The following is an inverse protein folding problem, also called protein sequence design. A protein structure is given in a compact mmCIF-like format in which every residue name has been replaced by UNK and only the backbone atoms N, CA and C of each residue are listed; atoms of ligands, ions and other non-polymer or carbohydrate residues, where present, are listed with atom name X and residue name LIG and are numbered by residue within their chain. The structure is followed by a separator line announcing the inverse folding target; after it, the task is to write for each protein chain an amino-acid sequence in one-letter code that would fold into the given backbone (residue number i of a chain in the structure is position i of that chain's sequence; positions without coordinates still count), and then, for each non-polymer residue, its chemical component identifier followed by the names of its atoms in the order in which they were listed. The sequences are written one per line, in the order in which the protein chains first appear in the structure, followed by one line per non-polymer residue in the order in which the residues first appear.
data_IF_020212675045
#
_entry.id   IF_020212675045
#
_cell.length_a   1.000
_cell.length_b   1.000
_cell.length_c   1.000
_cell.angle_alpha   90.00
_cell.angle_beta   90.00
_cell.angle_gamma   90.00
#
_symmetry.space_group_name_H-M   'P 1'
#
loop_
_entity.id
_entity.type
_entity.pdbx_description
1 polymer ?
#
# COMPACT_ATOMS: atom_id res chain seq x y z
N UNK A 1 61.88 -18.24 -40.12
CA UNK A 1 62.07 -18.66 -41.47
C UNK A 1 62.16 -20.16 -41.60
N UNK A 2 61.95 -20.95 -43.17
CA UNK A 2 60.70 -21.10 -43.45
C UNK A 2 61.29 -22.27 -43.85
N UNK A 3 60.33 -22.94 -44.69
CA UNK A 3 59.19 -23.20 -45.97
C UNK A 3 58.18 -23.97 -46.17
N UNK A 4 57.41 -24.05 -46.49
CA UNK A 4 56.45 -24.50 -48.31
C UNK A 4 57.24 -25.74 -48.73
N UNK A 5 55.88 -27.01 -48.79
CA UNK A 5 55.67 -27.36 -49.93
C UNK A 5 54.13 -28.11 -50.06
N UNK A 6 53.01 -27.30 -51.00
CA UNK A 6 52.63 -27.46 -52.17
C UNK A 6 52.40 -29.12 -52.55
N UNK A 7 50.69 -29.30 -53.11
CA UNK A 7 50.04 -29.92 -54.04
C UNK A 7 49.96 -31.16 -53.81
N UNK A 8 49.47 -32.28 -54.58
CA UNK A 8 48.06 -31.91 -54.90
C UNK A 8 47.08 -33.41 -55.57
N UNK A 9 45.86 -32.93 -56.10
CA UNK A 9 44.98 -33.29 -56.96
C UNK A 9 44.16 -34.96 -56.09
N UNK A 10 43.27 -35.18 -56.07
CA UNK A 10 42.27 -36.13 -57.40
C UNK A 10 41.04 -37.07 -56.74
N UNK A 11 39.53 -36.45 -56.94
CA UNK A 11 38.21 -37.15 -57.03
C UNK A 11 38.18 -38.31 -56.50
N UNK A 12 36.51 -37.69 -56.07
CA UNK A 12 34.73 -38.57 -56.08
C UNK A 12 34.96 -39.65 -55.45
N UNK A 13 33.53 -39.22 -54.92
CA UNK A 13 32.34 -39.52 -54.20
C UNK A 13 31.80 -41.10 -53.61
N UNK A 14 31.29 -40.85 -52.69
CA UNK A 14 30.47 -41.72 -51.80
C UNK A 14 30.09 -41.81 -50.24
N UNK A 15 27.96 -41.62 -50.80
CA UNK A 15 28.16 -40.84 -49.56
C UNK A 15 27.43 -42.17 -48.30
N UNK A 16 27.79 -41.85 -47.02
CA UNK A 16 27.14 -43.07 -46.04
C UNK A 16 26.96 -41.89 -44.60
N UNK A 17 25.58 -42.14 -44.57
CA UNK A 17 25.04 -41.17 -43.20
C UNK A 17 26.38 -41.87 -42.11
N UNK A 18 26.06 -40.96 -40.89
CA UNK A 18 26.66 -41.89 -39.63
C UNK A 18 27.25 -41.91 -38.59
N UNK A 19 28.04 -40.96 -37.68
CA UNK A 19 27.95 -41.05 -36.84
C UNK A 19 28.18 -39.79 -35.58
N UNK A 20 27.33 -39.95 -34.51
CA UNK A 20 26.63 -39.03 -33.56
C UNK A 20 27.87 -38.66 -32.49
N UNK A 21 27.84 -37.68 -32.19
CA UNK A 21 28.30 -37.08 -30.85
C UNK A 21 29.72 -37.20 -29.97
N UNK A 22 30.59 -36.65 -29.24
CA UNK A 22 29.28 -35.72 -28.09
C UNK A 22 29.57 -33.81 -28.51
N UNK A 23 28.31 -33.51 -27.89
CA UNK A 23 28.41 -32.55 -27.39
C UNK A 23 28.67 -31.26 -26.87
N UNK A 24 28.38 -30.35 -27.58
CA UNK A 24 28.45 -29.05 -27.04
C UNK A 24 27.78 -28.36 -26.02
N UNK A 25 28.94 -28.67 -24.67
CA UNK A 25 28.66 -28.21 -23.49
C UNK A 25 28.41 -26.98 -23.73
N UNK A 26 26.76 -26.44 -23.65
CA UNK A 26 25.77 -25.60 -23.40
C UNK A 26 26.93 -25.11 -22.01
N UNK A 27 28.02 -24.08 -21.78
CA UNK A 27 28.50 -23.66 -21.05
C UNK A 27 27.34 -22.46 -19.99
N UNK A 28 26.00 -22.87 -18.97
CA UNK A 28 25.46 -21.93 -18.24
C UNK A 28 25.96 -21.40 -17.55
N UNK A 29 26.39 -20.05 -17.86
CA UNK A 29 26.59 -19.18 -16.85
C UNK A 29 25.43 -18.38 -16.13
N UNK A 30 25.56 -18.47 -14.75
CA UNK A 30 24.42 -17.43 -13.88
C UNK A 30 24.99 -15.90 -13.31
N UNK A 31 24.74 -14.36 -13.40
CA UNK A 31 25.34 -13.29 -12.31
C UNK A 31 24.02 -13.40 -11.64
N UNK A 32 24.87 -13.26 -10.05
CA UNK A 32 23.80 -12.83 -9.00
C UNK A 32 24.25 -11.02 -8.87
N UNK A 33 23.59 -10.71 -8.59
CA UNK A 33 23.64 -9.21 -8.37
C UNK A 33 22.67 -8.40 -7.14
N UNK A 34 23.71 -8.33 -5.86
CA UNK A 34 23.13 -7.98 -4.63
C UNK A 34 23.17 -6.51 -4.50
N UNK A 35 22.39 -6.17 -4.31
CA UNK A 35 22.16 -4.51 -4.19
C UNK A 35 21.48 -3.97 -3.01
N UNK A 36 21.56 -2.60 -2.57
CA UNK A 36 21.18 -2.28 -1.60
C UNK A 36 20.13 -0.90 -1.68
N UNK A 37 18.79 -0.54 -1.85
CA UNK A 37 17.93 0.52 -1.53
C UNK A 37 18.16 0.88 -0.43
N UNK A 38 18.18 2.41 -0.31
CA UNK A 38 18.66 2.93 0.40
C UNK A 38 17.46 4.24 0.55
N UNK A 39 17.34 4.56 2.18
CA UNK A 39 16.14 5.26 2.28
C UNK A 39 16.59 5.94 3.82
N UNK A 40 16.35 7.08 3.93
CA UNK A 40 16.54 7.56 5.45
C UNK A 40 15.38 8.22 5.91
N UNK A 41 15.12 8.30 7.30
CA UNK A 41 13.96 8.91 7.44
C UNK A 41 14.08 9.20 9.06
N UNK A 42 13.92 10.74 9.39
CA UNK A 42 13.89 11.85 10.18
C UNK A 42 13.14 11.88 11.60
N UNK A 43 13.55 11.15 13.12
CA UNK A 43 12.31 11.03 13.62
C UNK A 43 12.57 12.39 14.98
N UNK A 44 12.01 13.14 14.96
CA UNK A 44 12.08 14.71 15.65
C UNK A 44 11.04 13.86 17.27
N UNK A 45 11.80 13.93 18.38
CA UNK A 45 10.62 13.76 19.94
C UNK A 45 10.95 15.40 20.41
N UNK A 46 9.74 15.74 20.55
CA UNK A 46 9.74 16.81 21.51
C UNK A 46 9.18 16.80 22.39
N UNK A 47 9.31 17.44 23.81
CA UNK A 47 9.21 17.18 25.11
C UNK A 47 9.61 16.06 25.18
N UNK A 48 11.41 15.45 25.42
CA UNK A 48 12.11 14.63 26.02
C UNK A 48 12.35 14.67 27.70
N UNK A 49 11.92 15.86 28.44
CA UNK A 49 11.39 15.92 30.08
C UNK A 49 10.69 14.90 29.89
N UNK A 50 9.59 15.06 29.37
CA UNK A 50 8.24 14.35 29.70
C UNK A 50 7.89 12.43 29.07
N UNK A 51 8.99 11.80 27.81
CA UNK A 51 9.51 10.56 27.73
C UNK A 51 10.35 10.62 28.64
N UNK A 52 11.25 10.94 29.52
CA UNK A 52 11.94 10.12 30.14
C UNK A 52 11.29 9.87 32.18
N UNK A 53 11.35 8.49 32.27
CA UNK A 53 10.59 7.75 33.55
C UNK A 53 9.47 6.85 33.21
N UNK A 54 9.52 7.11 31.56
CA UNK A 54 8.28 5.86 31.05
C UNK A 54 8.62 4.71 31.74
N UNK A 55 9.80 4.30 32.43
CA UNK A 55 10.70 3.16 32.95
C UNK A 55 11.18 2.20 31.80
N UNK A 56 12.11 1.23 31.76
CA UNK A 56 12.72 0.65 31.35
C UNK A 56 11.70 -0.51 30.21
N UNK A 57 12.04 -0.76 29.10
CA UNK A 57 11.28 -1.43 28.06
C UNK A 57 9.79 -0.51 27.48
N UNK A 58 9.77 0.77 28.11
CA UNK A 58 8.78 1.64 27.37
C UNK A 58 9.65 2.65 26.01
N UNK A 59 8.81 2.84 24.81
CA UNK A 59 9.27 3.47 24.18
C UNK A 59 8.71 4.36 23.11
N UNK A 60 9.07 5.03 22.46
CA UNK A 60 8.47 6.20 22.17
C UNK A 60 8.59 5.38 20.51
N UNK A 61 7.71 5.52 19.18
CA UNK A 61 7.82 5.19 17.71
C UNK A 61 7.66 6.15 16.50
N UNK A 62 8.34 6.37 16.18
CA UNK A 62 8.19 7.04 14.49
C UNK A 62 7.30 6.62 14.01
N UNK A 63 6.82 7.56 13.22
CA UNK A 63 5.61 7.18 12.13
C UNK A 63 6.90 6.22 10.73
N UNK A 64 5.73 5.38 10.44
CA UNK A 64 6.28 4.51 9.56
C UNK A 64 6.77 5.35 8.21
N UNK A 65 7.99 4.62 7.42
CA UNK A 65 8.64 5.00 6.94
C UNK A 65 9.20 3.55 5.77
N UNK A 66 8.74 3.68 4.45
CA UNK A 66 9.15 3.05 3.40
C UNK A 66 10.40 2.68 2.89
N UNK A 67 11.30 1.81 2.65
CA UNK A 67 12.28 1.47 1.98
C UNK A 67 12.58 0.29 1.49
N UNK A 68 13.23 -0.27 0.39
CA UNK A 68 13.14 -1.76 -0.54
C UNK A 68 11.63 -2.22 -0.39
N UNK A 69 10.86 -1.62 -0.34
CA UNK A 69 9.46 -2.33 -0.32
C UNK A 69 8.85 -2.43 0.77
N UNK A 70 9.67 -2.12 1.90
CA UNK A 70 8.84 -2.76 3.64
C UNK A 70 8.67 -1.42 4.33
N UNK A 71 8.13 -1.71 5.68
CA UNK A 71 7.52 -0.57 6.57
C UNK A 71 8.94 -0.72 7.67
N UNK A 72 9.22 0.38 7.98
CA UNK A 72 10.52 0.39 8.87
C UNK A 72 9.58 1.30 10.05
N UNK A 73 9.70 1.54 11.12
CA UNK A 73 10.15 2.09 12.15
C UNK A 73 11.02 2.32 13.22
N UNK A 74 11.43 3.26 13.80
CA UNK A 74 12.50 3.77 14.57
C UNK A 74 11.79 3.78 15.95
N UNK A 75 12.38 2.64 16.69
CA UNK A 75 11.98 3.09 18.18
C UNK A 75 13.19 3.45 19.20
N UNK A 76 12.70 4.40 19.69
CA UNK A 76 13.45 5.30 21.00
C UNK A 76 13.10 4.85 22.17
N UNK A 77 13.90 4.28 23.06
CA UNK A 77 13.95 4.35 25.09
C UNK A 77 14.59 4.76 25.71
N UNK A 78 13.81 5.88 26.21
CA UNK A 78 14.75 7.35 27.07
C UNK A 78 15.37 6.27 28.13
N UNK A 79 14.36 5.51 28.65
CA UNK A 79 15.09 5.16 29.83
C UNK A 79 15.75 3.35 29.91
N UNK A 80 16.32 3.48 28.68
CA UNK A 80 16.66 1.77 28.21
C UNK A 80 15.77 1.01 27.82
N UNK A 81 16.09 0.02 27.01
CA UNK A 81 15.65 -1.07 26.56
C UNK A 81 15.19 -2.27 27.73
N UNK A 82 15.75 -2.37 28.58
CA UNK A 82 16.44 -4.00 29.99
C UNK A 82 16.47 -3.00 30.66
N UNK A 83 15.60 -3.52 31.51
CA UNK A 83 16.18 -3.31 33.10
C UNK A 83 17.63 -3.24 33.74
N UNK A 84 18.17 -3.82 33.10
CA UNK A 84 20.11 -3.41 33.36
C UNK A 84 20.34 -2.48 32.99
N UNK A 85 19.68 -1.84 32.03
CA UNK A 85 20.46 -0.26 31.23
C UNK A 85 19.54 0.86 31.75
N UNK A 86 19.29 0.49 32.44
CA UNK A 86 17.55 1.14 33.17
C UNK A 86 18.12 2.86 33.58
N UNK A 87 17.93 4.02 33.24
CA UNK A 87 17.86 4.97 33.67
C UNK A 87 19.77 5.11 33.42
N UNK A 88 20.28 4.75 32.70
CA UNK A 88 22.03 4.80 32.31
C UNK A 88 22.25 5.01 30.77
N UNK A 89 21.64 4.08 30.24
CA UNK A 89 21.70 4.44 28.63
C UNK A 89 20.23 4.90 27.58
N UNK A 90 20.42 5.41 26.97
CA UNK A 90 19.04 5.46 26.04
C UNK A 90 19.40 4.30 24.65
N UNK A 91 18.02 3.69 24.31
CA UNK A 91 18.25 2.90 23.09
C UNK A 91 17.55 3.08 22.09
N UNK A 92 18.16 2.55 21.23
CA UNK A 92 17.46 3.13 19.61
C UNK A 92 17.91 2.02 19.07
N UNK A 93 16.64 1.89 18.08
CA UNK A 93 16.36 0.51 17.24
C UNK A 93 15.48 0.53 16.08
N UNK A 94 15.61 0.02 15.01
CA UNK A 94 14.99 -0.35 13.50
C UNK A 94 14.01 -1.31 13.93
N UNK A 95 13.22 -1.41 13.86
CA UNK A 95 12.05 -2.16 13.20
C UNK A 95 11.55 -2.67 12.18
N UNK A 96 11.07 -3.55 11.52
CA UNK A 96 10.33 -4.01 10.30
C UNK A 96 8.97 -4.06 10.78
N UNK A 97 8.61 -3.23 10.18
CA UNK A 97 6.49 -3.23 10.45
C UNK A 97 5.59 -3.86 9.27
N UNK A 98 6.08 -4.06 8.37
CA UNK A 98 5.06 -4.51 7.16
C UNK A 98 5.83 -6.23 7.44
N UNK A 99 4.64 -7.20 6.86
CA UNK A 99 5.15 -8.80 6.93
C UNK A 99 6.31 -8.90 6.11
N UNK A 100 6.94 -10.02 6.26
CA UNK A 100 8.05 -9.47 5.72
C UNK A 100 8.64 -11.00 5.90
N UNK A 101 9.55 -11.90 5.72
CA UNK A 101 10.31 -12.63 6.06
C UNK A 101 12.11 -12.94 5.85
N UNK A 102 12.87 -12.78 6.60
CA UNK A 102 14.04 -13.06 6.07
C UNK A 102 14.71 -11.74 5.40
N UNK A 103 14.35 -10.34 5.67
CA UNK A 103 14.65 -9.17 5.24
C UNK A 103 15.74 -8.80 5.60
N UNK A 104 16.67 -8.80 3.94
CA UNK A 104 18.16 -8.20 4.83
C UNK A 104 18.35 -6.98 4.40
N UNK A 105 18.96 -6.20 5.98
CA UNK A 105 19.23 -5.09 5.92
C UNK A 105 20.45 -4.46 6.66
N UNK A 106 20.73 -3.33 5.84
CA UNK A 106 21.92 -2.55 7.14
C UNK A 106 21.40 -1.29 7.57
N UNK A 107 21.29 -0.81 8.44
CA UNK A 107 20.98 0.47 8.92
C UNK A 107 21.80 1.21 9.60
N UNK A 108 21.89 2.52 9.77
CA UNK A 108 23.08 3.44 10.29
C UNK A 108 22.16 4.44 11.08
N UNK A 109 21.77 4.61 12.38
CA UNK A 109 21.18 5.58 13.35
C UNK A 109 22.14 6.61 13.85
N UNK A 110 21.49 7.77 13.75
CA UNK A 110 22.26 9.21 13.93
C UNK A 110 21.54 10.17 14.90
N UNK A 111 22.24 10.16 15.80
CA UNK A 111 21.99 11.08 16.78
C UNK A 111 22.41 12.58 16.51
N UNK A 112 21.81 13.37 16.26
CA UNK A 112 21.81 14.61 15.38
C UNK A 112 22.31 16.11 16.28
N UNK A 113 23.28 16.53 15.82
CA UNK A 113 23.46 17.60 16.39
C UNK A 113 22.29 18.57 16.27
N UNK A 114 22.61 19.34 17.03
CA UNK A 114 21.57 20.36 16.81
C UNK A 114 21.94 22.02 16.49
N UNK A 115 23.44 21.86 16.55
CA UNK A 115 24.17 23.19 16.57
C UNK A 115 24.55 23.58 15.10
N UNK A 116 25.19 24.15 14.60
CA UNK A 116 25.93 24.60 13.41
C UNK A 116 27.37 23.63 13.19
N UNK A 117 27.74 22.73 14.31
CA UNK A 117 29.12 22.60 14.42
C UNK A 117 28.97 20.98 13.67
N UNK A 118 27.94 20.29 13.78
CA UNK A 118 27.89 19.14 12.27
C UNK A 118 28.21 17.95 12.89
N UNK A 119 28.27 17.62 14.04
CA UNK A 119 29.08 16.67 14.89
C UNK A 119 28.25 16.04 15.24
N UNK A 120 27.51 15.04 14.19
CA UNK A 120 26.39 13.74 14.70
C UNK A 120 26.77 12.67 15.49
N UNK A 121 26.62 12.32 16.24
CA UNK A 121 26.78 10.58 16.72
C UNK A 121 26.55 9.51 15.73
N UNK A 122 26.76 8.85 14.97
CA UNK A 122 26.53 7.91 13.89
C UNK A 122 27.07 6.27 14.64
N UNK A 123 25.88 5.48 14.03
CA UNK A 123 26.54 4.14 14.11
C UNK A 123 25.86 3.78 12.67
N UNK A 124 27.05 3.25 12.47
CA UNK A 124 26.75 3.06 10.80
C UNK A 124 27.05 1.54 10.47
N UNK A 125 26.36 0.84 10.21
CA UNK A 125 26.63 -0.55 9.32
C UNK A 125 26.77 -0.85 7.53
N UNK A 126 26.99 0.33 7.13
CA UNK A 126 27.40 0.50 5.79
C UNK A 126 28.49 0.42 5.28
N UNK A 127 29.63 0.67 6.30
CA UNK A 127 30.94 0.46 6.43
C UNK A 127 31.87 -0.98 6.32
N UNK A 128 30.98 -1.31 6.93
CA UNK A 128 31.08 -2.92 7.04
C UNK A 128 30.70 -4.21 6.64
N UNK A 129 30.45 -3.92 5.43
CA UNK A 129 29.85 -4.83 5.00
C UNK A 129 30.71 -6.14 4.86
N UNK A 130 31.99 -6.21 4.58
CA UNK A 130 32.80 -7.26 5.41
C UNK A 130 33.02 -8.28 5.81
N UNK A 131 32.62 -7.43 7.09
CA UNK A 131 33.06 -8.42 7.85
C UNK A 131 31.91 -9.01 9.16
N UNK A 132 30.21 -8.13 8.66
CA UNK A 132 29.11 -8.57 9.45
C UNK A 132 28.31 -8.66 8.62
N UNK A 133 28.22 -8.66 7.49
CA UNK A 133 27.28 -8.39 6.38
C UNK A 133 26.45 -7.68 7.16
N UNK A 134 25.17 -7.48 6.28
CA UNK A 134 23.47 -7.23 6.29
C UNK A 134 23.00 -7.90 7.50
N UNK A 135 22.01 -7.38 8.52
CA UNK A 135 21.47 -7.54 9.12
C UNK A 135 19.95 -9.09 8.55
N UNK A 136 19.40 -9.81 9.14
CA UNK A 136 18.08 -10.67 8.50
C UNK A 136 17.12 -10.33 9.73
N UNK A 137 15.99 -9.89 9.10
CA UNK A 137 14.94 -9.10 9.90
C UNK A 137 14.05 -10.17 9.55
N UNK A 138 13.73 -11.67 10.84
CA UNK A 138 13.25 -12.66 10.03
C UNK A 138 11.34 -12.66 10.05
N UNK A 139 11.29 -11.26 11.01
CA UNK A 139 9.05 -11.37 10.68
C UNK A 139 8.96 -10.29 11.53
N UNK A 140 8.04 -9.44 10.93
CA UNK A 140 7.01 -8.54 11.43
C UNK A 140 7.34 -8.20 13.18
N UNK A 141 7.90 -7.13 13.16
CA UNK A 141 8.67 -6.29 14.31
C UNK A 141 9.67 -7.06 15.28
N UNK A 142 10.59 -7.80 14.68
CA UNK A 142 11.65 -7.72 14.63
C UNK A 142 12.59 -6.42 14.70
N UNK A 143 13.48 -6.43 15.45
CA UNK A 143 14.37 -5.60 15.34
C UNK A 143 15.91 -5.41 15.89
N UNK A 144 16.78 -4.13 14.82
CA UNK A 144 17.89 -4.57 14.87
C UNK A 144 18.17 -3.16 15.88
N UNK A 145 19.49 -2.85 16.28
CA UNK A 145 19.51 -1.48 16.70
C UNK A 145 20.58 -2.07 18.12
N UNK A 146 20.70 -0.81 19.30
CA UNK A 146 21.15 -0.07 20.12
C UNK A 146 21.09 -0.34 21.65
N UNK A 147 21.26 -1.28 22.27
CA UNK A 147 21.00 -1.23 24.01
C UNK A 147 21.13 -0.04 24.54
N UNK A 148 22.95 -0.32 24.52
CA UNK A 148 23.65 1.14 25.19
C UNK A 148 23.53 2.12 23.69
N UNK A 149 22.84 2.78 23.42
CA UNK A 149 23.43 3.62 22.14
C UNK A 149 24.07 4.88 22.33
N UNK A 150 23.18 5.30 23.76
CA UNK A 150 24.14 6.67 24.30
C UNK A 150 23.84 6.88 25.59
N UNK A 151 25.01 7.33 26.26
CA UNK A 151 24.83 7.87 27.63
C UNK A 151 23.74 8.98 28.11
N UNK A 152 22.83 8.55 28.78
CA UNK A 152 21.78 9.31 29.43
C UNK A 152 21.94 10.47 29.90
N UNK A 153 22.82 10.78 30.95
CA UNK A 153 23.71 11.65 31.92
C UNK A 153 24.50 12.51 30.80
N UNK A 154 24.95 12.13 29.68
CA UNK A 154 26.08 12.78 28.50
C UNK A 154 24.77 13.39 27.73
N UNK A 155 23.41 12.56 27.22
CA UNK A 155 22.66 12.86 26.49
C UNK A 155 22.17 14.25 27.02
N UNK A 156 21.74 14.56 28.73
CA UNK A 156 21.23 15.42 28.78
C UNK A 156 21.97 16.83 28.87
N UNK A 157 22.95 16.84 28.96
CA UNK A 157 23.83 17.88 28.93
C UNK A 157 24.30 18.20 27.64
N UNK A 158 24.23 17.40 26.37
CA UNK A 158 24.88 17.67 24.95
C UNK A 158 24.28 18.36 24.17
N UNK A 159 24.84 19.06 23.33
CA UNK A 159 24.13 19.24 22.05
C UNK A 159 23.13 19.03 21.22
N UNK A 160 23.06 17.23 21.27
CA UNK A 160 22.19 16.83 21.05
C UNK A 160 20.53 16.67 21.67
N UNK A 161 20.18 17.76 22.58
CA UNK A 161 19.18 18.02 23.37
C UNK A 161 19.21 19.45 23.33
N UNK A 162 18.31 20.00 22.31
CA UNK A 162 18.17 21.35 22.89
C UNK A 162 16.62 21.56 22.69
N UNK A 163 16.21 22.75 23.82
CA UNK A 163 14.59 23.04 23.50
C UNK A 163 13.65 21.97 23.92
N UNK A 164 14.41 21.18 24.79
CA UNK A 164 13.57 19.70 24.92
C UNK A 164 13.18 18.65 23.57
N UNK A 165 13.93 18.95 22.89
CA UNK A 165 14.08 18.55 21.68
C UNK A 165 14.79 18.10 21.30
N UNK A 166 14.86 16.36 20.58
CA UNK A 166 15.97 15.05 20.24
C UNK A 166 15.31 15.04 18.39
N UNK A 167 16.30 14.77 18.15
CA UNK A 167 16.69 14.57 16.60
C UNK A 167 17.47 13.39 16.40
N UNK A 168 16.78 11.91 15.75
CA UNK A 168 17.13 11.06 15.17
C UNK A 168 17.06 10.82 14.15
N UNK A 169 18.01 10.49 12.93
CA UNK A 169 17.94 10.61 11.98
C UNK A 169 18.64 8.26 12.04
N UNK A 170 17.88 8.11 10.76
CA UNK A 170 17.85 6.67 10.71
C UNK A 170 17.94 6.23 8.80
N UNK A 171 19.25 5.60 8.25
CA UNK A 171 19.10 5.08 6.71
C UNK A 171 19.39 3.70 7.13
N UNK A 172 18.23 3.20 5.94
CA UNK A 172 17.90 1.63 5.81
C UNK A 172 18.19 1.92 4.72
N UNK A 173 19.31 0.48 5.11
CA UNK A 173 19.69 -0.22 3.09
C UNK A 173 19.41 -1.56 3.34
N UNK A 174 18.13 -1.87 2.47
CA UNK A 174 17.29 -3.15 1.65
C UNK A 174 17.86 -3.53 0.91
N UNK A 175 19.05 -5.14 1.23
CA UNK A 175 19.18 -5.79 0.11
C UNK A 175 18.67 -6.17 -0.52
N UNK A 176 18.75 -5.88 -1.94
CA UNK A 176 17.75 -6.85 -3.00
C UNK A 176 18.96 -7.63 -3.84
N UNK A 177 18.58 -8.81 -4.08
CA UNK A 177 19.03 -9.65 -5.26
C UNK A 177 18.61 -10.06 -6.29
N UNK A 178 18.89 -9.50 -7.42
CA UNK A 178 18.40 -10.10 -9.09
C UNK A 178 19.26 -11.39 -9.40
N UNK A 179 18.97 -11.71 -10.30
CA UNK A 179 19.70 -12.37 -11.08
C UNK A 179 19.47 -11.97 -12.54
N UNK A 180 20.70 -11.54 -13.18
CA UNK A 180 21.45 -11.11 -14.19
C UNK A 180 21.54 -11.88 -15.44
N UNK A 181 20.21 -12.35 -16.06
CA UNK A 181 20.40 -13.32 -17.40
C UNK A 181 21.14 -12.27 -18.10
N UNK A 182 21.80 -13.12 -18.93
CA UNK A 182 23.06 -12.68 -20.11
C UNK A 182 22.18 -12.05 -20.95
N UNK A 183 22.37 -10.05 -20.62
CA UNK A 183 22.13 -8.87 -21.67
C UNK A 183 22.49 -9.97 -23.39
N UNK A 184 21.04 -10.70 -23.56
CA UNK A 184 21.03 -10.48 -25.53
C UNK A 184 21.05 -8.86 -25.86
N UNK A 185 21.46 -8.55 -26.79
CA UNK A 185 21.45 -7.24 -27.73
C UNK A 185 19.97 -6.93 -27.76
N UNK A 186 19.72 -5.54 -26.86
CA UNK A 186 18.38 -5.20 -26.70
C UNK A 186 18.06 -4.46 -27.77
N UNK A 187 16.82 -4.61 -28.81
CA UNK A 187 16.39 -3.86 -30.02
C UNK A 187 15.29 -3.45 -29.19
N UNK A 188 15.21 -1.59 -29.08
CA UNK A 188 14.47 -0.78 -28.22
C UNK A 188 13.10 -0.90 -29.13
N UNK A 189 11.88 -1.82 -28.78
CA UNK A 189 10.66 -1.54 -29.02
C UNK A 189 10.01 -0.19 -28.96
N UNK A 190 9.30 0.07 -29.56
CA UNK A 190 8.74 1.46 -29.51
C UNK A 190 7.10 1.01 -28.33
N UNK A 191 6.43 2.10 -27.70
CA UNK A 191 5.41 1.76 -27.05
C UNK A 191 4.48 1.50 -28.12
N UNK A 192 3.55 0.68 -27.97
CA UNK A 192 2.25 0.39 -29.07
C UNK A 192 1.47 1.93 -29.20
N UNK A 193 1.04 2.49 -30.50
CA UNK A 193 0.10 2.86 -31.06
C UNK A 193 -1.16 2.82 -31.36
N UNK A 194 -1.62 1.60 -31.53
CA UNK A 194 -2.48 1.39 -31.91
C UNK A 194 -4.22 1.97 -31.31
N UNK A 195 -3.95 2.02 -30.10
CA UNK A 195 -4.83 3.32 -29.39
C UNK A 195 -4.95 4.48 -29.94
N UNK A 196 -3.79 5.18 -30.11
CA UNK A 196 -3.91 6.75 -31.19
C UNK A 196 -4.65 6.43 -32.42
N UNK A 197 -4.10 5.06 -33.28
CA UNK A 197 -4.84 5.20 -34.37
C UNK A 197 -6.03 4.55 -34.62
N UNK A 198 -6.71 4.18 -33.82
CA UNK A 198 -7.85 3.64 -33.66
C UNK A 198 -8.84 5.38 -32.61
N UNK A 199 -8.10 5.72 -32.28
CA UNK A 199 -8.93 7.53 -31.75
C UNK A 199 -8.94 8.43 -33.08
N UNK A 200 -7.51 8.04 -33.88
CA UNK A 200 -7.59 9.08 -34.96
C UNK A 200 -8.85 8.70 -35.77
N UNK A 201 -8.74 7.44 -36.37
CA UNK A 201 -10.22 6.95 -36.80
C UNK A 201 -11.84 7.30 -36.55
N UNK A 202 -11.65 7.61 -35.18
CA UNK A 202 -13.14 7.92 -34.23
C UNK A 202 -13.19 9.06 -34.99
N UNK A 203 -12.05 10.06 -34.97
CA UNK A 203 -12.06 11.44 -35.18
C UNK A 203 -12.55 12.05 -36.47
N UNK A 204 -11.64 10.85 -37.17
CA UNK A 204 -12.17 11.43 -38.93
C UNK A 204 -13.42 11.16 -38.91
N UNK A 205 -14.49 10.12 -38.87
CA UNK A 205 -15.40 9.25 -38.65
C UNK A 205 -15.88 8.67 -39.40
N UNK A 206 -14.70 7.91 -40.42
CA UNK A 206 -14.26 7.47 -41.29
C UNK A 206 -15.01 5.86 -40.97
N UNK A 207 -15.74 5.32 -41.57
CA UNK A 207 -16.19 3.75 -41.43
C UNK A 207 -17.23 4.03 -40.56
N UNK A 208 -17.77 4.71 -40.11
CA UNK A 208 -18.08 4.69 -38.79
C UNK A 208 -19.99 3.73 -39.65
N UNK A 209 -20.47 3.09 -39.01
CA UNK A 209 -21.79 2.49 -38.80
C UNK A 209 -22.67 2.78 -38.00
N UNK A 210 -22.66 3.25 -37.04
CA UNK A 210 -23.69 3.68 -36.07
C UNK A 210 -23.10 4.98 -35.36
N UNK A 211 -24.65 5.58 -35.36
CA UNK A 211 -24.78 6.80 -34.63
C UNK A 211 -25.57 6.51 -33.32
N UNK A 212 -24.80 7.66 -32.22
CA UNK A 212 -25.67 7.59 -30.83
C UNK A 212 -25.89 8.80 -30.54
N UNK A 213 -27.61 9.20 -30.65
CA UNK A 213 -28.10 9.97 -29.95
C UNK A 213 -28.35 10.05 -27.77
N UNK A 214 -27.37 11.20 -27.81
CA UNK A 214 -26.88 11.26 -26.38
C UNK A 214 -27.40 12.42 -26.09
N UNK A 215 -28.98 13.01 -25.05
CA UNK A 215 -29.20 14.06 -25.21
C UNK A 215 -29.40 14.92 -26.51
N UNK A 216 -29.34 15.90 -26.69
CA UNK A 216 -29.09 16.96 -27.90
C UNK A 216 -27.59 16.91 -28.58
N UNK A 217 -26.55 15.82 -28.41
CA UNK A 217 -25.76 15.53 -29.00
C UNK A 217 -26.27 14.32 -30.00
N UNK A 218 -24.73 13.87 -30.81
CA UNK A 218 -24.73 12.76 -31.92
C UNK A 218 -23.10 12.42 -32.09
N UNK A 219 -23.15 11.34 -31.97
CA UNK A 219 -21.67 10.48 -31.77
C UNK A 219 -22.28 9.36 -32.70
N UNK A 220 -21.02 9.54 -33.70
CA UNK A 220 -20.69 8.36 -34.88
C UNK A 220 -19.46 7.19 -34.35
N UNK A 221 -19.67 6.16 -34.20
CA UNK A 221 -18.71 5.00 -33.95
C UNK A 221 -18.64 3.63 -34.78
N UNK A 222 -17.76 2.85 -34.82
CA UNK A 222 -17.77 1.57 -35.24
C UNK A 222 -18.61 0.06 -34.12
N UNK A 223 -19.52 -0.28 -34.64
CA UNK A 223 -20.53 -1.33 -34.26
C UNK A 223 -19.22 -2.65 -33.67
N UNK A 224 -18.24 -2.72 -34.50
CA UNK A 224 -16.95 -4.12 -34.84
C UNK A 224 -16.47 -3.10 -33.03
N UNK A 225 -15.85 -2.08 -32.78
CA UNK A 225 -15.10 -2.06 -31.97
C UNK A 225 -15.72 -1.71 -30.51
N UNK A 226 -16.96 -1.37 -30.86
CA UNK A 226 -17.45 -1.08 -29.99
C UNK A 226 -17.95 -2.64 -29.11
N UNK A 227 -18.58 -3.65 -30.02
CA UNK A 227 -18.32 -4.86 -29.54
C UNK A 227 -17.63 -5.95 -29.24
N UNK A 228 -16.64 -5.70 -29.80
CA UNK A 228 -15.13 -5.88 -29.13
C UNK A 228 -15.12 -5.73 -27.30
N UNK A 229 -15.07 -4.33 -26.81
CA UNK A 229 -14.62 -4.08 -26.18
C UNK A 229 -16.43 -3.86 -25.00
N UNK A 230 -17.02 -3.34 -24.90
CA UNK A 230 -18.19 -3.73 -24.21
C UNK A 230 -19.13 -5.31 -24.29
N UNK A 231 -19.41 -5.97 -23.84
CA UNK A 231 -20.37 -7.07 -23.38
C UNK A 231 -21.80 -6.59 -24.35
N UNK A 232 -22.01 -5.64 -23.60
CA UNK A 232 -23.49 -4.76 -23.53
C UNK A 232 -23.70 -4.59 -24.98
N UNK A 233 -22.87 -3.68 -25.69
CA UNK A 233 -22.71 -3.55 -27.46
C UNK A 233 -23.06 -4.31 -27.83
N UNK A 234 -21.92 -5.45 -27.83
CA UNK A 234 -21.84 -6.82 -28.41
C UNK A 234 -22.81 -7.68 -28.59
N UNK A 235 -23.94 -7.61 -27.47
CA UNK A 235 -25.24 -8.46 -27.19
C UNK A 235 -26.07 -7.38 -28.15
N UNK A 236 -25.73 -6.11 -27.79
CA UNK A 236 -26.70 -5.06 -29.10
C UNK A 236 -26.97 -5.59 -30.13
N UNK A 237 -25.92 -5.44 -30.77
CA UNK A 237 -25.62 -5.62 -32.19
C UNK A 237 -25.59 -7.18 -32.89
N UNK A 238 -24.70 -8.02 -32.04
CA UNK A 238 -24.75 -9.43 -32.31
C UNK A 238 -25.42 -10.04 -31.63
N UNK A 239 -26.28 -10.13 -30.39
CA UNK A 239 -26.45 -11.29 -29.71
C UNK A 239 -27.61 -11.67 -30.36
N UNK A 240 -28.57 -12.58 -29.30
CA UNK A 240 -29.53 -13.61 -30.03
C UNK A 240 -30.67 -12.49 -30.54
N UNK A 241 -31.21 -11.43 -29.28
CA UNK A 241 -31.94 -10.43 -29.86
C UNK A 241 -31.48 -8.79 -30.15
N UNK A 242 -30.51 -8.97 -30.49
CA UNK A 242 -29.70 -7.59 -30.82
C UNK A 242 -29.66 -7.58 -32.81
N UNK A 243 -29.77 -6.46 -33.47
CA UNK A 243 -29.73 -5.82 -34.43
C UNK A 243 -28.91 -5.04 -34.82
N UNK A 244 -28.06 -6.10 -35.99
CA UNK A 244 -26.90 -5.57 -36.83
C UNK A 244 -27.08 -4.39 -37.65
N UNK A 245 -28.51 -4.25 -38.15
CA UNK A 245 -28.74 -3.55 -39.21
C UNK A 245 -29.30 -1.89 -38.57
N UNK A 246 -29.30 -1.80 -37.18
CA UNK A 246 -29.25 -0.88 -36.49
C UNK A 246 -28.35 0.58 -37.00
N UNK A 247 -28.83 1.24 -37.52
CA UNK A 247 -27.88 3.01 -38.03
C UNK A 247 -27.97 4.00 -36.43
N UNK A 248 -29.10 3.54 -35.98
CA UNK A 248 -29.31 4.73 -34.90
C UNK A 248 -29.63 4.07 -33.30
N UNK A 249 -29.03 4.52 -32.53
CA UNK A 249 -29.22 4.09 -30.73
C UNK A 249 -29.39 5.46 -30.15
N UNK A 250 -30.88 5.30 -29.34
CA UNK A 250 -31.04 6.67 -28.40
C UNK A 250 -30.48 6.03 -27.12
N UNK A 251 -29.50 7.12 -26.33
CA UNK A 251 -29.08 6.59 -24.65
C UNK A 251 -29.70 7.68 -24.02
N UNK A 252 -30.29 7.24 -22.92
CA UNK A 252 -30.66 7.79 -21.55
C UNK A 252 -30.48 8.52 -20.59
N UNK A 253 -29.23 6.88 -20.66
CA UNK A 253 -29.31 7.35 -18.84
C UNK A 253 -27.45 7.46 -18.94
N UNK A 254 -27.17 8.22 -19.44
CA UNK A 254 -25.88 8.90 -19.39
C UNK A 254 -25.41 10.30 -20.22
N UNK A 255 -25.26 11.27 -19.39
CA UNK A 255 -24.81 12.80 -19.88
C UNK A 255 -24.23 12.83 -21.58
N UNK A 256 -24.07 13.20 -21.68
CA UNK A 256 -23.45 13.55 -23.62
C UNK A 256 -21.53 13.72 -22.95
N UNK A 257 -21.06 14.13 -22.37
CA UNK A 257 -19.86 14.30 -21.97
C UNK A 257 -19.29 13.03 -21.12
N UNK A 258 -19.73 12.21 -20.37
CA UNK A 258 -19.55 10.87 -19.74
C UNK A 258 -19.62 10.21 -20.84
N UNK A 259 -20.36 9.91 -21.81
CA UNK A 259 -20.82 8.93 -23.16
C UNK A 259 -19.53 9.23 -24.31
N UNK A 260 -19.51 10.57 -24.18
CA UNK A 260 -17.60 11.13 -25.12
C UNK A 260 -16.69 10.01 -24.62
N UNK A 261 -16.75 10.22 -23.18
CA UNK A 261 -15.47 9.74 -22.27
C UNK A 261 -15.57 8.53 -22.31
N UNK A 262 -16.26 7.48 -22.24
CA UNK A 262 -16.78 6.15 -22.17
C UNK A 262 -15.76 5.95 -23.77
N UNK A 263 -16.70 6.80 -25.14
CA UNK A 263 -16.40 6.26 -26.17
C UNK A 263 -14.99 6.28 -26.38
N UNK A 264 -14.06 7.16 -26.29
CA UNK A 264 -12.63 7.70 -25.67
C UNK A 264 -11.67 6.27 -25.50
N UNK A 265 -12.42 5.91 -24.19
CA UNK A 265 -11.93 4.77 -23.66
C UNK A 265 -12.07 3.69 -24.11
N UNK A 266 -13.35 2.96 -24.99
CA UNK A 266 -13.24 1.87 -25.58
C UNK A 266 -12.03 1.92 -26.72
N UNK A 267 -11.62 2.80 -27.76
CA UNK A 267 -11.31 2.91 -28.79
C UNK A 267 -9.32 2.91 -28.34
N UNK A 268 -8.89 3.87 -26.91
CA UNK A 268 -7.18 4.36 -26.21
C UNK A 268 -7.56 3.16 -25.42
N UNK A 269 -8.04 2.63 -24.73
CA UNK A 269 -8.12 2.01 -23.55
C UNK A 269 -7.50 2.93 -22.34
N UNK A 270 -7.42 4.08 -22.20
CA UNK A 270 -6.95 4.81 -21.34
C UNK A 270 -8.60 6.08 -20.66
N UNK A 271 -8.24 6.29 -19.82
CA UNK A 271 -8.78 7.32 -18.93
C UNK A 271 -8.73 8.44 -19.52
N UNK A 272 -10.54 8.98 -20.26
CA UNK A 272 -9.65 10.34 -20.61
C UNK A 272 -9.56 11.17 -20.18
N UNK A 273 -8.20 12.93 -20.11
CA UNK A 273 -8.54 13.99 -19.77
C UNK A 273 -9.86 14.70 -19.29
N UNK A 274 -9.83 15.30 -18.45
CA UNK A 274 -11.09 16.64 -18.12
C UNK A 274 -10.91 17.62 -19.65
N UNK A 275 -10.25 17.87 -19.51
CA UNK A 275 -9.90 19.01 -20.93
C UNK A 275 -10.44 18.35 -21.95
N UNK A 276 -10.24 17.05 -22.43
CA UNK A 276 -10.78 16.47 -24.06
C UNK A 276 -12.03 16.40 -23.72
N UNK A 277 -12.99 15.87 -22.76
CA UNK A 277 -14.11 15.68 -22.57
C UNK A 277 -15.52 17.07 -22.21
N UNK A 278 -14.93 17.91 -21.40
CA UNK A 278 -15.83 18.58 -20.78
C UNK A 278 -15.43 20.14 -21.40
N UNK A 279 -14.52 20.41 -22.44
CA UNK A 279 -14.58 21.87 -22.66
C UNK A 279 -13.87 22.60 -21.97
N UNK A 280 -14.57 24.29 -22.13
CA UNK A 280 -14.78 25.10 -21.27
C UNK A 280 -16.09 25.25 -19.86
N UNK A 281 -16.91 23.89 -20.24
CA UNK A 281 -18.03 24.07 -18.67
C UNK A 281 -17.41 23.56 -16.98
N UNK A 282 -17.04 24.76 -16.34
CA UNK A 282 -17.02 24.68 -14.99
C UNK A 282 -17.47 24.04 -14.03
N UNK A 283 -18.77 23.25 -14.29
CA UNK A 283 -19.64 22.71 -13.84
C UNK A 283 -19.69 21.72 -12.66
N UNK A 284 -18.94 20.84 -13.35
CA UNK A 284 -18.17 19.36 -12.53
C UNK A 284 -16.81 19.24 -12.68
N UNK A 285 -16.31 18.85 -11.11
CA UNK A 285 -15.23 18.32 -10.87
C UNK A 285 -14.73 16.87 -11.75
N UNK A 286 -13.23 16.72 -11.82
CA UNK A 286 -12.59 15.22 -12.16
C UNK A 286 -13.32 14.54 -11.58
N UNK A 287 -13.61 14.56 -10.02
CA UNK A 287 -14.06 13.54 -9.58
C UNK A 287 -15.50 13.14 -9.67
N UNK A 288 -16.24 14.04 -9.53
CA UNK A 288 -17.84 14.45 -10.22
C UNK A 288 -17.94 13.30 -11.28
N UNK A 289 -16.64 13.57 -12.29
CA UNK A 289 -17.14 12.98 -13.91
C UNK A 289 -16.24 11.57 -13.71
N UNK A 290 -15.40 11.25 -12.74
CA UNK A 290 -15.02 9.85 -12.43
C UNK A 290 -16.04 8.86 -11.99
N UNK A 291 -16.99 9.62 -10.70
CA UNK A 291 -18.14 8.96 -10.38
C UNK A 291 -19.37 8.47 -11.44
N UNK A 292 -19.52 9.16 -12.38
CA UNK A 292 -20.68 9.25 -13.19
C UNK A 292 -20.02 8.23 -14.20
N UNK A 293 -18.60 8.26 -14.61
CA UNK A 293 -18.19 7.38 -15.53
C UNK A 293 -17.78 6.16 -15.26
N UNK A 294 -17.61 5.80 -13.69
CA UNK A 294 -17.81 4.56 -13.18
C UNK A 294 -19.16 4.03 -13.01
N UNK A 295 -20.39 4.76 -12.95
CA UNK A 295 -21.93 4.38 -12.94
C UNK A 295 -21.81 3.93 -14.77
N UNK A 296 -21.38 4.54 -15.69
CA UNK A 296 -21.15 3.88 -17.25
C UNK A 296 -20.52 2.63 -17.08
N UNK A 297 -19.48 2.68 -16.90
CA UNK A 297 -18.20 1.57 -17.14
C UNK A 297 -18.98 0.10 -16.82
N UNK A 298 -20.10 0.28 -15.37
CA UNK A 298 -20.80 -0.72 -14.76
C UNK A 298 -22.17 -1.24 -16.26
N UNK A 299 -22.86 -0.15 -16.58
CA UNK A 299 -23.83 -0.23 -17.48
C UNK A 299 -23.59 -0.88 -18.71
N UNK A 300 -21.85 -1.07 -18.81
CA UNK A 300 -21.77 -1.26 -20.37
C UNK A 300 -20.72 -2.53 -20.27
N UNK A 301 -20.82 -2.65 -18.97
CA UNK A 301 -19.51 -4.09 -18.65
C UNK A 301 -18.31 -3.39 -19.11
N UNK A 302 -17.51 -2.42 -18.73
CA UNK A 302 -16.32 -2.28 -18.87
C UNK A 302 -15.75 -2.53 -17.78
N UNK A 303 -15.24 -3.59 -17.21
CA UNK A 303 -14.72 -3.90 -15.93
C UNK A 303 -13.42 -2.77 -15.80
N UNK A 304 -12.09 -3.11 -17.15
CA UNK A 304 -11.31 -2.60 -17.14
C UNK A 304 -11.30 -0.82 -16.22
N UNK A 305 -12.31 -0.38 -17.19
CA UNK A 305 -12.65 1.29 -16.66
C UNK A 305 -13.31 1.41 -15.85
N UNK A 306 -14.25 0.81 -14.85
CA UNK A 306 -14.64 0.59 -13.92
C UNK A 306 -13.83 0.43 -12.48
N UNK A 307 -12.41 -0.42 -12.91
CA UNK A 307 -10.97 -0.40 -12.19
C UNK A 307 -10.36 0.66 -12.04
N UNK A 308 -10.52 1.46 -13.44
CA UNK A 308 -9.79 2.57 -13.26
C UNK A 308 -10.39 3.64 -12.49
N UNK A 309 -11.52 4.10 -12.64
CA UNK A 309 -12.21 4.91 -11.82
C UNK A 309 -12.37 4.52 -10.59
N UNK A 310 -12.25 3.16 -9.70
CA UNK A 310 -12.08 3.17 -8.33
C UNK A 310 -10.57 3.03 -7.75
N UNK A 311 -10.13 3.20 -8.51
CA UNK A 311 -8.48 3.62 -8.59
C UNK A 311 -8.31 4.91 -8.25
N UNK A 312 -8.99 5.98 -9.11
CA UNK A 312 -8.49 7.36 -9.44
C UNK A 312 -9.57 8.04 -8.04
N UNK A 313 -11.36 7.31 -7.73
CA UNK A 313 -11.49 7.68 -6.69
C UNK A 313 -11.08 7.58 -5.35
N UNK A 314 -10.19 6.35 -5.06
CA UNK A 314 -9.30 6.00 -4.17
C UNK A 314 -7.90 6.85 -3.86
N UNK A 315 -7.68 7.55 -4.71
CA UNK A 315 -6.30 8.83 -4.51
C UNK A 315 -6.79 9.74 -4.25
N UNK A 316 -8.36 10.36 -4.03
CA UNK A 316 -9.12 11.64 -4.26
C UNK A 316 -10.22 11.34 -2.96
N UNK A 317 -9.79 10.19 -2.25
CA UNK A 317 -11.31 10.35 -1.21
C UNK A 317 -10.80 11.24 -0.29
N UNK A 318 -11.85 12.16 0.54
CA UNK A 318 -11.49 13.06 1.28
C UNK A 318 -12.45 13.21 2.39
N UNK A 319 -12.90 13.99 3.43
CA UNK A 319 -13.80 13.26 4.34
C UNK A 319 -15.36 13.95 3.82
N UNK A 320 -15.06 14.70 2.91
CA UNK A 320 -16.60 15.16 2.42
C UNK A 320 -16.75 14.45 0.99
N UNK A 321 -16.36 13.58 0.20
CA UNK A 321 -16.14 12.78 -0.94
C UNK A 321 -16.60 11.35 -0.40
N UNK A 322 -15.72 10.95 0.39
CA UNK A 322 -15.86 9.47 1.25
C UNK A 322 -17.39 9.06 0.90
N UNK A 323 -18.50 9.73 1.70
CA UNK A 323 -19.64 9.14 1.50
C UNK A 323 -20.46 9.08 0.23
N UNK A 324 -20.35 9.68 -0.38
CA UNK A 324 -21.04 9.80 -1.96
C UNK A 324 -20.34 8.45 -2.48
N UNK A 325 -19.33 8.30 -2.51
CA UNK A 325 -18.22 7.34 -2.98
C UNK A 325 -18.57 5.83 -2.63
N UNK A 326 -18.38 6.09 -1.23
CA UNK A 326 -19.05 4.60 -0.68
C UNK A 326 -20.19 4.24 -1.24
N UNK A 327 -21.54 5.02 -1.30
CA UNK A 327 -23.12 4.87 -1.67
C UNK A 327 -23.01 4.22 -3.38
N UNK A 328 -21.83 5.01 -4.07
CA UNK A 328 -21.77 4.66 -5.65
C UNK A 328 -20.80 3.32 -5.35
N UNK A 329 -20.03 3.03 -4.91
CA UNK A 329 -19.05 1.69 -4.71
C UNK A 329 -19.96 0.61 -4.16
N UNK A 330 -21.44 0.42 -3.08
CA UNK A 330 -21.92 -0.35 -2.95
C UNK A 330 -22.97 -0.25 -4.01
N UNK A 331 -23.84 0.46 -5.10
CA UNK A 331 -24.76 0.69 -5.96
C UNK A 331 -23.73 -0.15 -7.19
N UNK A 332 -22.62 0.15 -7.40
CA UNK A 332 -21.67 -0.48 -8.69
C UNK A 332 -21.32 -2.13 -8.31
N UNK A 333 -21.10 -2.26 -6.84
CA UNK A 333 -21.01 -3.54 -6.50
C UNK A 333 -19.19 -3.09 -6.77
N UNK A 334 -18.92 -2.21 -6.30
CA UNK A 334 -16.92 -1.86 -5.94
C UNK A 334 -16.65 -2.49 -5.43
N UNK A 335 -16.22 -3.73 -4.86
CA UNK A 335 -15.59 -4.07 -3.00
C UNK A 335 -14.70 -3.13 -2.80
N UNK A 336 -13.52 -3.46 -3.86
CA UNK A 336 -12.07 -2.80 -3.66
C UNK A 336 -12.14 -1.27 -3.27
N UNK A 337 -12.90 -0.71 -3.73
CA UNK A 337 -13.40 1.21 -3.16
C UNK A 337 -14.18 1.09 -2.41
N UNK A 338 -15.08 0.28 -1.99
CA UNK A 338 -15.81 0.29 -0.74
C UNK A 338 -15.04 -0.25 0.50
N UNK A 339 -14.45 -1.02 0.39
CA UNK A 339 -13.13 -1.96 1.43
C UNK A 339 -12.42 -0.44 2.13
N UNK A 340 -11.97 0.40 0.61
CA UNK A 340 -11.05 1.49 1.38
C UNK A 340 -11.59 2.77 1.84
N UNK A 341 -13.40 3.29 1.38
CA UNK A 341 -14.32 4.19 1.65
C UNK A 341 -14.31 4.13 2.94
N UNK A 342 -14.82 2.35 3.64
CA UNK A 342 -15.35 1.86 4.87
C UNK A 342 -14.06 2.06 5.79
N UNK A 343 -12.72 1.88 5.45
CA UNK A 343 -11.57 1.81 6.42
C UNK A 343 -11.15 3.23 6.87
N UNK A 344 -11.16 4.12 5.45
CA UNK A 344 -10.93 5.57 5.62
C UNK A 344 -11.67 6.27 6.64
N UNK A 345 -13.40 5.93 6.01
CA UNK A 345 -14.37 6.74 7.54
C UNK A 345 -14.43 6.17 8.94
N UNK A 346 -13.92 4.97 9.01
CA UNK A 346 -13.96 4.10 10.33
C UNK A 346 -12.27 4.83 11.02
N UNK A 347 -11.47 5.34 10.33
CA UNK A 347 -10.53 5.99 11.07
C UNK A 347 -10.76 7.27 12.17
N UNK A 348 -10.46 7.21 13.23
CA UNK A 348 -11.09 8.15 14.53
C UNK A 348 -11.06 10.02 13.92
N UNK A 349 -9.71 9.56 13.74
CA UNK A 349 -9.75 11.00 13.02
C UNK A 349 -10.40 11.78 11.89
N UNK A 350 -11.08 10.84 10.87
CA UNK A 350 -11.78 11.31 10.01
C UNK A 350 -13.49 11.26 10.12
N UNK A 351 -13.92 10.67 10.91
CA UNK A 351 -15.25 9.56 11.15
C UNK A 351 -16.06 11.14 11.45
N UNK A 352 -15.66 11.86 12.99
CA UNK A 352 -16.25 13.21 12.89
C UNK A 352 -16.43 14.27 12.15
N UNK A 353 -15.80 14.43 10.73
CA UNK A 353 -16.02 15.07 9.97
C UNK A 353 -16.88 14.90 8.82
N UNK A 354 -16.73 13.34 8.69
CA UNK A 354 -17.47 12.72 7.78
C UNK A 354 -18.87 12.91 7.99
N UNK A 355 -19.22 12.72 9.44
CA UNK A 355 -20.92 12.58 9.83
C UNK A 355 -21.55 13.98 9.72
N UNK A 356 -20.61 14.83 10.03
CA UNK A 356 -21.07 16.60 9.27
C UNK A 356 -21.13 16.56 8.02
N UNK A 357 -20.65 15.96 7.10
CA UNK A 357 -20.62 16.37 5.67
C UNK A 357 -22.04 15.97 4.88
N UNK A 358 -22.53 16.72 3.84
CA UNK A 358 -23.47 16.55 3.52
C UNK A 358 -23.54 14.84 2.72
N UNK A 359 -22.50 14.59 2.08
CA UNK A 359 -22.36 13.21 1.44
C UNK A 359 -22.58 12.04 2.44
N UNK A 360 -22.24 12.43 3.80
CA UNK A 360 -23.03 11.65 5.03
C UNK A 360 -24.40 11.38 5.04
N UNK A 361 -25.39 12.17 4.79
CA UNK A 361 -26.97 12.41 5.20
C UNK A 361 -27.37 11.74 3.84
N UNK A 362 -26.49 12.30 2.42
CA UNK A 362 -27.28 11.22 1.40
C UNK A 362 -27.49 9.67 1.49
N UNK A 363 -25.95 9.34 2.19
CA UNK A 363 -25.72 7.86 2.61
C UNK A 363 -26.77 7.45 3.20
N UNK A 364 -27.14 8.56 4.57
CA UNK A 364 -28.46 8.01 5.40
C UNK A 364 -29.74 7.45 4.70
N UNK A 365 -29.73 8.32 3.62
CA UNK A 365 -30.90 8.22 2.85
C UNK A 365 -31.25 6.95 1.89
N UNK A 366 -29.90 6.92 0.93
CA UNK A 366 -29.59 6.03 -0.16
C UNK A 366 -29.39 4.79 0.11
N UNK A 367 -28.67 4.43 0.98
CA UNK A 367 -28.07 3.05 1.42
C UNK A 367 -27.61 2.70 2.82
N UNK A 368 -28.88 3.00 4.05
CA UNK A 368 -29.15 2.70 5.19
C UNK A 368 -27.93 1.67 5.80
N UNK A 369 -27.92 0.29 4.83
CA UNK A 369 -27.51 -0.70 5.64
C UNK A 369 -25.75 -0.67 5.43
N UNK A 370 -25.34 0.57 5.02
CA UNK A 370 -23.58 0.95 4.66
C UNK A 370 -23.66 1.42 6.44
N UNK A 371 -24.66 2.09 6.67
CA UNK A 371 -24.36 2.89 8.15
C UNK A 371 -23.72 1.81 9.49
N UNK A 372 -24.53 0.36 8.48
CA UNK A 372 -24.32 -1.25 9.93
C UNK A 372 -22.92 -1.35 9.26
N UNK A 373 -22.44 -1.39 8.33
CA UNK A 373 -21.11 -1.85 8.04
C UNK A 373 -20.22 -1.20 8.53
N UNK A 374 -20.39 0.10 7.96
CA UNK A 374 -19.08 0.98 9.08
C UNK A 374 -19.24 1.15 10.44
N UNK A 375 -20.38 0.86 11.29
CA UNK A 375 -20.58 0.43 12.63
C UNK A 375 -19.47 -0.98 12.59
N UNK A 376 -19.89 -1.64 12.38
CA UNK A 376 -18.90 -3.16 12.10
C UNK A 376 -17.19 -2.91 12.19
N UNK A 377 -17.17 -1.84 10.84
CA UNK A 377 -15.76 -1.42 10.46
C UNK A 377 -14.81 -0.64 11.50
N UNK A 378 -15.66 -0.13 12.18
CA UNK A 378 -15.00 0.98 13.30
C UNK A 378 -15.08 0.47 14.62
N UNK A 379 -15.81 -0.51 14.88
CA UNK A 379 -15.59 -1.95 15.92
C UNK A 379 -14.59 -2.45 15.65
N UNK A 380 -14.48 -3.12 14.91
CA UNK A 380 -13.19 -3.90 14.26
C UNK A 380 -11.36 -3.32 14.31
N UNK A 381 -11.79 -2.05 13.57
CA UNK A 381 -10.68 -0.88 13.87
C UNK A 381 -10.32 -0.48 15.36
N UNK A 382 -11.73 -0.38 16.14
CA UNK A 382 -11.12 0.10 17.85
C UNK A 382 -10.74 -1.32 18.41
N UNK A 383 -11.07 -3.14 18.30
CA UNK A 383 -10.56 -3.60 18.88
C UNK A 383 -9.54 -4.15 18.42
N UNK A 384 -9.09 -4.03 17.42
CA UNK A 384 -7.10 -3.60 17.27
C UNK A 384 -6.49 -2.66 17.65
N UNK A 385 -7.15 -1.56 17.77
CA UNK A 385 -6.80 -0.13 19.06
C UNK A 385 -6.62 -1.17 20.53
N UNK A 386 -7.24 -1.56 20.83
CA UNK A 386 -7.82 -2.04 22.71
C UNK A 386 -7.53 -3.38 22.69
N UNK A 387 -6.69 -4.20 21.56
CA UNK A 387 -6.01 -5.25 21.27
C UNK A 387 -4.21 -4.97 21.89
N UNK A 388 -4.28 -3.57 21.30
CA UNK A 388 -2.60 -2.93 21.26
C UNK A 388 -2.87 -2.03 22.79
N UNK A 389 -3.97 -1.91 23.49
CA UNK A 389 -3.95 -1.31 24.44
C UNK A 389 -4.14 -2.21 26.41
N UNK A 390 -4.92 -3.50 25.72
CA UNK A 390 -5.54 -4.80 26.17
C UNK A 390 -4.06 -5.17 27.22
N UNK A 391 -3.27 -5.29 26.37
CA UNK A 391 -2.10 -5.92 27.31
C UNK A 391 -1.73 -4.89 28.41
N UNK A 392 -2.00 -3.83 29.03
CA UNK A 392 -2.13 -2.96 30.16
C UNK A 392 -3.17 -2.78 30.63
N UNK A 393 -3.62 -4.30 31.06
CA UNK A 393 -3.91 -3.71 32.46
C UNK A 393 -4.87 -5.17 33.28
N UNK A 394 -3.85 -5.88 34.25
CA UNK A 394 -4.69 -6.78 35.33
C UNK A 394 -4.01 -6.76 36.56
N UNK A 395 -4.94 -5.74 37.75
CA UNK A 395 -4.10 -5.66 38.82
C UNK A 395 -4.18 -4.38 39.57
N UNK A 396 -5.44 -3.82 39.81
CA UNK A 396 -5.53 -3.49 40.93
C UNK A 396 -7.11 -2.85 41.37
N UNK A 397 -8.08 -3.70 41.74
CA UNK A 397 -9.52 -2.80 42.40
C UNK A 397 -8.92 -2.23 43.77
N UNK A 398 -9.48 -1.54 44.35
CA UNK A 398 -9.40 -0.80 45.58
C UNK A 398 -10.39 0.23 45.66
N UNK A 399 -11.87 0.25 46.22
CA UNK A 399 -12.86 0.94 46.91
C UNK A 399 -13.45 0.31 47.72
N UNK A 400 -13.64 0.32 48.94
CA UNK A 400 -12.83 2.00 49.72
C UNK A 400 -14.81 1.43 50.53
N UNK A 401 -14.74 1.80 52.02
CA UNK A 401 -15.84 1.90 52.34
C UNK A 401 -15.42 2.32 54.05
N UNK A 402 -15.46 3.27 54.67
CA UNK A 402 -15.57 3.25 56.16
C UNK A 402 -16.74 4.33 56.75
N UNK A 403 -17.30 3.45 57.61
CA UNK A 403 -17.81 3.95 58.66
C UNK A 403 -17.94 3.14 59.86
N UNK A 404 -17.86 3.95 61.28
CA UNK A 404 -17.11 3.73 62.52
C UNK A 404 -17.89 2.99 63.29
N UNK A 405 -17.73 2.23 64.02
CA UNK A 405 -17.42 1.12 65.05
C UNK A 405 -19.17 1.31 66.18
N UNK A 406 -19.54 0.20 66.16
CA UNK A 406 -20.17 0.09 67.70
C UNK A 406 -20.06 -1.35 67.49
N UNK A 407 -19.90 -1.97 69.04
CA UNK A 407 -20.34 -3.44 69.26
C UNK A 407 -19.05 -3.76 69.89
N UNK A 408 -18.62 -4.79 70.80
CA UNK A 408 -17.72 -5.42 71.18
C UNK A 408 -17.83 -6.73 71.22
N UNK A 409 -16.39 -7.82 72.21
CA UNK A 409 -16.93 -8.82 72.60
C UNK A 409 -16.84 -10.15 71.82
N UNK A 410 -15.54 -10.66 71.48
CA UNK A 410 -15.16 -11.87 72.13
C UNK A 410 -15.76 -13.18 71.37
N UNK A 411 -15.16 -14.27 70.71
CA UNK A 411 -15.17 -15.58 71.06
C UNK A 411 -16.24 -16.09 69.65
N UNK A 412 -15.78 -17.24 68.87
CA UNK A 412 -14.97 -18.17 68.90
C UNK A 412 -14.34 -19.17 67.92
N UNK A 413 -13.45 -19.90 68.21
CA UNK A 413 -12.75 -21.02 67.26
C UNK A 413 -13.29 -21.75 66.77
N UNK A 414 -12.82 -22.52 65.41
CA UNK A 414 -12.54 -24.48 65.31
C UNK A 414 -13.87 -24.54 64.13
N UNK A 415 -13.94 -25.42 63.11
CA UNK A 415 -12.86 -25.88 62.72
C UNK A 415 -12.61 -26.45 61.17
N UNK A 416 -11.60 -26.84 60.63
CA UNK A 416 -11.35 -27.27 59.06
C UNK A 416 -11.72 -28.46 59.69
N UNK A 417 -12.72 -29.35 58.49
CA UNK A 417 -11.19 -30.53 57.35
C UNK A 417 -12.14 -30.55 56.41
N UNK A 418 -10.74 -30.81 55.31
CA UNK A 418 -10.57 -31.47 54.43
C UNK A 418 -12.17 -32.29 53.51
N UNK A 419 -11.86 -32.12 52.62
CA UNK A 419 -12.88 -33.10 51.10
C UNK A 419 -12.47 -32.85 50.04
N UNK A 420 -11.35 -33.50 49.68
CA UNK A 420 -10.47 -33.52 48.42
C UNK A 420 -11.59 -34.39 47.25
N UNK A 421 -11.85 -33.63 46.14
CA UNK A 421 -12.14 -33.81 45.33
C UNK A 421 -11.86 -33.72 43.80
N UNK A 422 -11.48 -34.25 42.99
CA UNK A 422 -10.80 -34.21 41.51
C UNK A 422 -11.65 -34.24 40.35
N UNK A 423 -11.30 -33.25 39.35
CA UNK A 423 -10.96 -33.02 38.06
C UNK A 423 -12.99 -33.38 37.40
N UNK A 424 -12.95 -32.39 36.21
CA UNK A 424 -13.30 -32.42 35.00
C UNK A 424 -13.92 -31.15 34.22
N UNK A 425 -12.73 -30.43 33.36
CA UNK A 425 -12.98 -29.89 32.09
C UNK A 425 -14.38 -30.02 31.52
N UNK A 426 -14.83 -28.93 30.88
CA UNK A 426 -14.79 -28.84 29.89
C UNK A 426 -13.88 -27.50 29.03
#
# INVERSE_FOLDING_TARGET
MPPIRKHSRGAKSGESMGNSKPGSDQESCSRSISETVNGSHRFTIKGYSLAKGMGAGKYLMSDTFTVGGYDWAIYFYPDGKNPEDSNAYVSVFIALVSEGTDVRALFELTLVDQTDSGKDKVHSHFDRALEGGPYTLKYRGSMWGYKKFFRRSILETSEFLKDDCLVLNCTVGVVRTRLEQPKQFTITVPSSDMGRDLKDFLDSEAGCDIVFQVGDEQFKAHKLILAARSRVFRAQFYGLVGDCNVDKVVVKDVEPFIFKAMLLFIYTDKLPDTHEVMGSSPLCTFTVMVQHLLAAADLYNLDRLKLLCESKLCEEITTETVATTLALAEQHQCRQLKDVCLKFTANPSNLGAVMQSEGYKHLEESCPSMLVELLETFAAVDDNSSLLSSRKRSGSSIYGLDLPADGGGTAAESANPNGRRVRRRF
#
